data_IF_063169661542
#
_entry.id   IF_063169661542
#
_cell.length_a   1.000
_cell.length_b   1.000
_cell.length_c   1.000
_cell.angle_alpha   90.00
_cell.angle_beta   90.00
_cell.angle_gamma   90.00
#
_symmetry.space_group_name_H-M   'P 1'
#
loop_
_entity.id
_entity.type
_entity.pdbx_description
1 polymer ?
#
# COMPACT_ATOMS: atom_id res chain seq x y z
N UNK A 1 41.12 11.22 7.47
CA UNK A 1 39.56 10.53 7.53
C UNK A 1 39.10 12.08 7.39
N UNK A 2 38.60 12.84 6.71
CA UNK A 2 38.27 13.91 6.03
C UNK A 2 36.47 14.04 7.09
N UNK A 3 35.86 14.52 7.95
CA UNK A 3 34.62 14.80 8.31
C UNK A 3 34.27 15.59 7.39
N UNK A 4 32.61 15.32 6.50
CA UNK A 4 32.13 16.07 5.65
C UNK A 4 30.89 16.51 6.45
N UNK A 5 30.88 17.99 6.38
CA UNK A 5 29.56 18.64 6.69
C UNK A 5 28.14 18.07 6.49
N UNK A 6 27.63 18.10 7.78
CA UNK A 6 25.83 17.84 7.14
C UNK A 6 25.50 19.34 6.22
N UNK A 7 24.57 19.11 5.21
CA UNK A 7 24.27 20.01 4.18
C UNK A 7 23.24 20.70 4.82
N UNK A 8 22.54 21.69 5.53
CA UNK A 8 21.63 22.16 5.86
C UNK A 8 20.52 22.31 4.90
N UNK A 9 19.42 21.39 4.79
CA UNK A 9 17.98 21.81 4.03
C UNK A 9 17.21 22.86 4.68
N UNK A 10 17.62 23.87 3.83
CA UNK A 10 16.48 25.07 3.31
C UNK A 10 15.09 24.27 3.21
N UNK A 11 14.24 24.71 4.25
CA UNK A 11 12.86 24.59 3.92
C UNK A 11 12.47 25.46 2.73
N UNK A 12 11.57 25.15 1.67
CA UNK A 12 11.21 25.75 0.63
C UNK A 12 9.38 26.29 1.37
N UNK A 13 8.65 27.47 1.65
CA UNK A 13 7.37 27.58 2.24
C UNK A 13 6.33 26.56 1.66
N UNK A 14 5.92 26.29 2.65
CA UNK A 14 4.24 25.50 1.85
C UNK A 14 3.33 26.57 1.50
N UNK A 15 2.79 26.13 0.00
CA UNK A 15 1.89 26.66 -1.21
C UNK A 15 0.42 26.62 -0.63
N UNK A 16 -0.11 27.97 -0.49
CA UNK A 16 -1.28 28.33 -0.02
C UNK A 16 -2.59 26.95 0.01
N UNK A 17 -3.21 26.50 1.12
CA UNK A 17 -4.40 25.71 0.62
C UNK A 17 -5.47 26.12 0.08
N UNK A 18 -5.94 25.79 -0.87
CA UNK A 18 -6.91 26.27 -1.73
C UNK A 18 -7.92 25.64 -1.01
N UNK A 19 -8.88 26.02 -0.95
CA UNK A 19 -10.20 25.11 -0.23
C UNK A 19 -11.32 24.24 -1.57
N UNK A 20 -11.04 23.09 -1.54
CA UNK A 20 -12.54 22.61 -2.16
C UNK A 20 -13.43 21.59 -0.87
N UNK A 21 -14.27 21.65 -1.14
CA UNK A 21 -15.58 21.54 -0.90
C UNK A 21 -16.07 20.88 0.41
N UNK A 22 -16.57 20.86 1.72
CA UNK A 22 -17.25 19.62 2.22
C UNK A 22 -18.42 19.00 1.95
N UNK A 23 -18.13 18.00 1.24
CA UNK A 23 -19.20 16.75 0.91
C UNK A 23 -19.89 16.51 2.12
N UNK A 24 -21.07 16.89 2.78
CA UNK A 24 -21.72 16.64 3.87
C UNK A 24 -22.33 15.38 3.74
N UNK A 25 -22.24 14.08 4.82
CA UNK A 25 -22.96 13.16 4.88
C UNK A 25 -23.72 13.64 6.32
N UNK A 26 -24.96 12.74 6.88
CA UNK A 26 -26.07 13.26 7.34
C UNK A 26 -25.01 12.52 9.20
N UNK A 27 -25.21 13.91 10.42
CA UNK A 27 -25.48 13.59 11.49
C UNK A 27 -26.67 12.44 11.90
N UNK A 28 -26.53 11.82 12.51
CA UNK A 28 -27.71 11.23 13.34
C UNK A 28 -27.72 12.11 14.94
N UNK A 29 -28.78 12.72 15.28
CA UNK A 29 -29.16 13.56 16.10
C UNK A 29 -29.91 13.19 17.50
N UNK A 30 -29.65 12.95 18.12
CA UNK A 30 -30.66 13.46 19.70
C UNK A 30 -29.82 12.90 20.58
N UNK A 31 -30.10 13.24 22.18
CA UNK A 31 -30.31 14.92 22.94
C UNK A 31 -29.73 14.99 24.46
N UNK A 32 -29.91 16.12 25.31
CA UNK A 32 -28.98 16.80 25.70
C UNK A 32 -29.75 17.05 26.52
N UNK A 33 -28.73 17.68 27.96
CA UNK A 33 -28.55 18.32 29.13
C UNK A 33 -29.56 18.17 30.63
N UNK A 34 -28.86 18.67 31.61
CA UNK A 34 -27.78 19.94 32.09
C UNK A 34 -27.71 19.30 33.07
N UNK A 35 -27.05 20.86 33.74
CA UNK A 35 -26.21 21.11 34.88
C UNK A 35 -26.37 21.66 36.26
N UNK A 36 -25.15 21.68 36.92
CA UNK A 36 -25.43 22.34 38.50
C UNK A 36 -24.05 21.90 38.89
N UNK A 37 -22.76 22.75 39.48
CA UNK A 37 -23.06 23.89 40.35
C UNK A 37 -22.16 23.66 41.68
N UNK A 38 -20.86 24.40 42.26
CA UNK A 38 -20.54 24.98 43.07
C UNK A 38 -19.29 24.86 43.60
N UNK A 39 -18.78 26.13 43.37
CA UNK A 39 -18.24 27.46 44.49
C UNK A 39 -17.10 26.32 45.31
N UNK A 40 -16.21 28.02 45.18
CA UNK A 40 -15.50 28.41 46.73
C UNK A 40 -14.08 27.72 46.55
N UNK A 41 -12.96 27.70 47.21
CA UNK A 41 -12.30 28.91 47.10
C UNK A 41 -10.84 28.96 48.18
N UNK A 42 -9.67 29.87 47.35
CA UNK A 42 -8.09 30.17 47.96
C UNK A 42 -7.99 28.58 48.60
N UNK A 43 -6.29 28.62 48.97
CA UNK A 43 -5.59 29.47 50.03
C UNK A 43 -4.15 28.63 49.48
N UNK A 44 -3.67 29.45 49.04
CA UNK A 44 -1.81 29.51 48.81
C UNK A 44 -1.52 28.91 50.36
N UNK A 45 -0.77 27.75 50.12
CA UNK A 45 0.44 27.59 50.97
C UNK A 45 2.06 27.16 50.27
N UNK A 46 2.72 27.78 50.66
CA UNK A 46 4.09 27.86 50.46
C UNK A 46 4.47 26.34 51.13
N UNK A 47 5.01 25.38 50.88
CA UNK A 47 6.33 24.46 52.18
C UNK A 47 7.05 23.85 50.84
N UNK A 48 8.32 23.62 51.14
CA UNK A 48 9.37 23.46 50.19
C UNK A 48 9.82 22.05 50.13
N UNK A 49 10.59 22.15 49.11
CA UNK A 49 10.76 20.58 48.54
C UNK A 49 11.58 19.74 49.78
N UNK A 50 10.95 18.60 49.53
CA UNK A 50 11.66 17.48 50.37
C UNK A 50 11.59 16.24 49.23
N UNK A 51 13.06 16.25 48.70
CA UNK A 51 13.25 15.12 47.84
C UNK A 51 13.36 13.56 48.83
N UNK A 52 12.64 12.98 48.26
CA UNK A 52 12.22 11.02 48.76
C UNK A 52 12.31 10.38 47.32
N UNK A 53 13.23 9.68 47.05
CA UNK A 53 13.15 8.54 46.04
C UNK A 53 11.54 7.64 46.25
N UNK A 54 10.70 7.79 46.36
CA UNK A 54 9.72 6.36 46.92
C UNK A 54 9.05 6.42 45.47
N UNK A 55 9.73 5.95 44.39
CA UNK A 55 8.56 5.78 43.34
C UNK A 55 7.43 3.92 43.70
N UNK A 56 6.18 4.85 44.25
CA UNK A 56 5.07 3.48 44.43
C UNK A 56 5.17 2.57 43.21
N UNK A 57 4.84 1.72 43.38
CA UNK A 57 4.53 0.38 42.61
C UNK A 57 3.88 0.75 41.25
N UNK A 58 2.49 1.49 41.65
CA UNK A 58 1.90 1.67 40.65
C UNK A 58 2.29 2.96 39.31
N UNK A 59 3.46 3.66 39.96
CA UNK A 59 4.00 4.78 39.06
C UNK A 59 5.14 4.36 38.66
N UNK A 60 5.55 3.15 38.93
CA UNK A 60 6.76 2.38 38.04
C UNK A 60 5.91 1.46 36.82
N UNK A 61 4.53 0.87 37.29
CA UNK A 61 3.76 0.31 36.20
C UNK A 61 3.28 1.63 35.33
N UNK A 62 2.52 2.19 35.68
CA UNK A 62 2.00 4.00 35.13
C UNK A 62 3.50 3.94 34.13
N UNK A 63 4.38 3.94 34.33
CA UNK A 63 6.12 4.76 33.54
C UNK A 63 6.51 3.39 32.41
N UNK A 64 6.16 2.38 33.00
CA UNK A 64 6.68 1.21 32.07
C UNK A 64 5.54 1.11 31.13
N UNK A 65 4.01 1.27 31.91
CA UNK A 65 3.22 0.87 30.66
C UNK A 65 3.08 1.97 29.49
N UNK A 66 3.71 3.25 30.07
CA UNK A 66 3.94 4.01 29.11
C UNK A 66 5.15 4.15 28.15
N UNK A 67 6.18 3.97 28.81
CA UNK A 67 6.94 3.10 28.28
C UNK A 67 6.85 2.05 26.76
N UNK A 68 6.07 1.32 27.59
CA UNK A 68 5.59 0.41 26.52
C UNK A 68 4.08 1.19 25.50
N UNK A 69 3.49 1.78 25.57
CA UNK A 69 2.99 2.71 24.85
C UNK A 69 3.60 3.38 24.24
N UNK A 70 4.48 3.96 24.00
CA UNK A 70 4.96 5.02 23.58
C UNK A 70 6.61 4.33 22.94
N UNK A 71 6.65 3.07 23.39
CA UNK A 71 7.52 1.93 22.33
C UNK A 71 6.36 1.72 21.13
N UNK A 72 5.11 1.41 21.63
CA UNK A 72 3.97 0.71 20.66
C UNK A 72 3.51 1.68 19.77
N UNK A 73 3.59 2.57 20.01
CA UNK A 73 3.04 4.06 19.51
C UNK A 73 3.96 4.78 18.66
N UNK A 74 5.16 4.36 18.78
CA UNK A 74 6.53 4.75 17.42
C UNK A 74 6.87 3.56 17.39
N UNK A 75 6.29 2.15 17.34
CA UNK A 75 6.62 1.34 16.85
C UNK A 75 6.51 1.49 14.75
N UNK A 76 5.74 2.43 14.49
CA UNK A 76 5.92 2.67 13.17
C UNK A 76 6.17 4.43 13.09
N UNK A 77 7.28 5.04 13.19
CA UNK A 77 7.61 6.72 12.47
C UNK A 77 7.11 6.28 10.76
N UNK A 78 6.43 7.04 10.42
CA UNK A 78 6.31 6.92 9.13
C UNK A 78 7.00 8.14 8.28
N UNK A 79 7.45 7.31 7.27
CA UNK A 79 8.19 8.25 6.54
C UNK A 79 7.28 10.00 5.89
N UNK A 80 7.87 11.00 6.43
CA UNK A 80 6.63 12.38 5.88
C UNK A 80 7.14 12.20 4.36
N UNK A 81 8.12 12.00 3.60
CA UNK A 81 7.91 11.65 2.14
C UNK A 81 6.63 10.90 1.84
N UNK A 82 6.87 9.52 2.23
CA UNK A 82 5.78 8.28 1.67
C UNK A 82 3.88 9.49 2.40
N UNK A 83 4.49 10.24 3.74
CA UNK A 83 2.69 10.97 3.99
C UNK A 83 2.52 11.60 3.37
N UNK A 84 2.46 12.22 1.72
CA UNK A 84 2.52 13.18 0.89
C UNK A 84 1.97 12.19 -0.26
N UNK A 85 1.99 11.16 -0.58
CA UNK A 85 2.11 10.52 -2.39
C UNK A 85 0.88 10.18 -1.54
N UNK A 86 -0.29 10.27 -2.54
CA UNK A 86 -1.01 10.02 -2.87
C UNK A 86 -1.84 8.85 -2.51
N UNK A 87 -1.35 7.51 -2.71
CA UNK A 87 -1.31 6.21 -2.69
C UNK A 87 -1.25 6.21 -0.93
N UNK A 88 -0.33 6.90 -0.22
CA UNK A 88 -0.20 6.65 1.31
C UNK A 88 -0.46 7.68 1.71
N UNK A 89 -1.12 9.07 0.97
CA UNK A 89 -1.50 10.43 2.34
C UNK A 89 -3.03 9.80 2.92
N UNK A 90 -3.53 8.99 2.20
CA UNK A 90 -5.18 8.29 2.24
C UNK A 90 -4.87 7.34 3.89
N UNK A 91 -5.15 7.52 4.88
CA UNK A 91 -4.87 6.39 6.05
C UNK A 91 -6.67 5.91 6.68
N UNK A 92 -7.58 5.88 5.87
CA UNK A 92 -8.81 5.95 6.25
C UNK A 92 -8.94 4.10 6.11
N UNK A 93 -8.12 3.29 5.28
CA UNK A 93 -8.35 2.13 5.19
C UNK A 93 -9.09 0.81 5.99
N UNK A 94 -9.74 0.09 5.47
CA UNK A 94 -10.04 -1.29 6.45
C UNK A 94 -9.59 -2.32 5.74
N UNK A 95 -9.52 -2.79 7.08
CA UNK A 95 -8.77 -4.81 6.92
C UNK A 95 -9.48 -5.57 5.61
N UNK A 96 -11.03 -4.92 5.36
CA UNK A 96 -11.77 -5.48 4.38
C UNK A 96 -11.31 -4.69 3.10
N UNK A 97 -10.98 -3.48 2.88
CA UNK A 97 -10.92 -2.42 1.62
C UNK A 97 -9.43 -3.22 1.06
N UNK A 98 -7.83 -3.26 1.94
CA UNK A 98 -6.95 -3.89 1.67
C UNK A 98 -6.93 -5.42 1.53
N UNK A 99 -8.01 -6.50 1.23
CA UNK A 99 -8.14 -7.71 0.93
C UNK A 99 -8.98 -7.71 -0.32
N UNK A 100 -9.95 -6.74 -0.62
CA UNK A 100 -10.40 -6.23 -1.77
C UNK A 100 -9.69 -5.81 -2.80
N UNK A 101 -8.96 -5.05 -2.70
CA UNK A 101 -7.66 -4.55 -3.11
C UNK A 101 -6.54 -5.55 -3.65
N UNK A 102 -6.12 -5.87 -2.81
CA UNK A 102 -5.00 -7.44 -2.86
C UNK A 102 -6.03 -8.26 -4.05
N UNK A 103 -7.08 -8.92 -3.89
CA UNK A 103 -7.78 -9.50 -4.45
C UNK A 103 -7.86 -9.06 -5.94
N UNK A 104 -8.16 -7.95 -6.41
CA UNK A 104 -8.22 -7.37 -7.56
C UNK A 104 -6.85 -7.07 -8.54
N UNK A 105 -6.36 -7.07 -7.47
CA UNK A 105 -4.79 -7.06 -7.80
C UNK A 105 -3.95 -7.72 -8.58
N UNK A 106 -4.51 -9.08 -7.60
CA UNK A 106 -3.79 -10.63 -7.80
C UNK A 106 -4.58 -11.19 -9.43
N UNK A 107 -6.22 -10.96 -9.39
CA UNK A 107 -7.04 -11.98 -10.47
C UNK A 107 -6.51 -10.55 -11.60
N UNK A 108 -5.90 -11.34 -12.72
CA UNK A 108 -5.79 -10.61 -13.64
C UNK A 108 -6.27 -11.33 -14.84
N UNK A 109 -5.57 -10.61 -16.41
CA UNK A 109 -6.11 -11.94 -17.26
C UNK A 109 -5.15 -13.45 -17.40
N UNK A 110 -4.45 -13.88 -16.31
CA UNK A 110 -3.48 -15.20 -15.92
C UNK A 110 -4.79 -15.80 -16.06
N UNK A 111 -6.32 -15.23 -15.36
CA UNK A 111 -6.48 -16.23 -14.77
C UNK A 111 -7.80 -16.98 -16.07
N UNK A 112 -7.67 -16.53 -17.47
CA UNK A 112 -8.33 -16.63 -18.06
C UNK A 112 -7.59 -17.35 -19.52
N UNK A 113 -5.64 -17.87 -18.63
CA UNK A 113 -5.26 -18.68 -18.87
C UNK A 113 -5.44 -20.08 -18.80
N UNK A 114 -5.85 -20.13 -17.51
CA UNK A 114 -6.12 -21.20 -16.66
C UNK A 114 -7.09 -22.26 -17.06
N UNK A 115 -7.97 -22.38 -18.00
CA UNK A 115 -8.09 -23.73 -18.88
C UNK A 115 -7.48 -24.24 -19.71
N UNK A 116 -6.67 -22.98 -20.40
CA UNK A 116 -5.71 -23.45 -21.42
C UNK A 116 -4.34 -24.84 -20.79
N UNK A 117 -3.97 -24.03 -19.49
CA UNK A 117 -2.99 -25.08 -18.69
C UNK A 117 -3.30 -25.94 -18.13
N UNK A 118 -4.92 -26.32 -18.18
CA UNK A 118 -5.24 -27.82 -17.59
C UNK A 118 -5.47 -28.43 -18.81
N UNK A 119 -5.62 -28.09 -19.43
CA UNK A 119 -5.41 -29.17 -21.10
C UNK A 119 -4.37 -30.05 -21.18
N UNK A 120 -3.70 -28.90 -20.63
CA UNK A 120 -2.18 -29.78 -21.09
C UNK A 120 -1.65 -30.41 -20.07
N UNK A 121 -1.54 -29.87 -18.38
CA UNK A 121 -1.27 -30.57 -17.44
C UNK A 121 -2.71 -31.77 -17.32
N UNK A 122 -3.72 -31.64 -17.76
CA UNK A 122 -4.97 -32.94 -17.05
C UNK A 122 -5.60 -32.24 -15.81
N UNK A 123 -6.87 -32.18 -15.62
CA UNK A 123 -7.09 -32.57 -14.16
C UNK A 123 -6.30 -32.07 -12.82
N UNK A 124 -5.55 -33.32 -12.74
CA UNK A 124 -4.81 -33.97 -11.50
C UNK A 124 -4.20 -33.37 -11.36
N UNK A 125 -2.64 -33.24 -12.22
CA UNK A 125 -1.40 -32.02 -12.36
C UNK A 125 -1.63 -30.62 -12.31
N UNK A 126 -2.92 -30.17 -12.92
CA UNK A 126 -3.78 -28.86 -12.69
C UNK A 126 -3.97 -28.36 -11.46
N UNK A 127 -4.55 -29.18 -10.96
CA UNK A 127 -5.31 -28.75 -9.52
C UNK A 127 -3.63 -28.97 -8.29
N UNK A 128 -3.05 -30.05 -8.22
CA UNK A 128 -1.72 -30.41 -7.74
C UNK A 128 -0.67 -29.10 -7.66
N UNK A 129 -0.82 -29.17 -8.94
CA UNK A 129 0.43 -27.48 -9.30
C UNK A 129 -0.56 -26.11 -8.70
N UNK A 130 -1.69 -26.12 -8.26
CA UNK A 130 -2.46 -24.74 -8.09
C UNK A 130 -2.36 -24.69 -6.68
N UNK A 131 -2.48 -25.94 -6.09
CA UNK A 131 -2.39 -26.32 -4.72
C UNK A 131 -0.71 -25.70 -4.18
N UNK A 132 0.14 -26.87 -5.20
CA UNK A 132 1.36 -26.21 -4.93
C UNK A 132 1.84 -24.59 -4.83
N UNK A 133 0.96 -24.36 -5.59
CA UNK A 133 1.68 -22.44 -6.29
C UNK A 133 0.85 -21.40 -4.92
N UNK A 134 -0.11 -22.10 -4.73
CA UNK A 134 -1.40 -21.50 -3.73
C UNK A 134 -0.45 -21.17 -2.16
N UNK A 135 0.09 -22.47 -1.70
CA UNK A 135 0.69 -22.82 -0.34
C UNK A 135 1.99 -21.86 -0.55
N UNK A 136 2.43 -22.05 -1.49
CA UNK A 136 3.98 -21.51 -1.54
C UNK A 136 3.57 -19.66 -1.69
N UNK A 137 2.60 -19.48 -2.40
CA UNK A 137 2.19 -18.02 -2.44
C UNK A 137 1.60 -17.13 -0.62
N UNK A 138 1.39 -18.27 -0.17
CA UNK A 138 0.82 -18.07 0.92
C UNK A 138 2.20 -17.94 2.13
N UNK A 139 3.27 -18.50 1.70
CA UNK A 139 4.09 -18.57 2.53
C UNK A 139 5.26 -17.55 2.07
N UNK A 140 5.29 -17.10 0.45
CA UNK A 140 5.83 -15.65 0.99
C UNK A 140 5.34 -14.57 1.08
N UNK A 141 3.84 -14.87 1.02
CA UNK A 141 3.27 -13.35 1.64
C UNK A 141 3.70 -13.28 3.25
N UNK A 142 3.50 -14.66 3.91
CA UNK A 142 3.90 -14.36 4.95
C UNK A 142 5.39 -14.01 5.65
N UNK A 143 6.07 -14.40 4.75
CA UNK A 143 7.71 -13.94 5.12
C UNK A 143 7.30 -12.51 5.05
N UNK A 144 6.69 -12.02 3.68
CA UNK A 144 6.67 -10.31 3.52
C UNK A 144 6.46 -9.82 4.60
N UNK A 145 5.34 -9.77 4.95
CA UNK A 145 4.11 -9.49 6.09
C UNK A 145 5.67 -9.36 7.36
N UNK A 146 6.38 -10.29 7.69
CA UNK A 146 7.41 -10.23 8.81
C UNK A 146 8.01 -9.50 8.53
N UNK A 147 8.77 -9.33 7.53
CA UNK A 147 10.05 -8.60 6.56
C UNK A 147 9.75 -7.02 7.15
N UNK A 148 8.49 -6.53 6.79
CA UNK A 148 8.03 -5.24 6.64
C UNK A 148 8.32 -4.41 7.70
N UNK A 149 8.19 -5.46 9.29
CA UNK A 149 8.57 -4.80 10.45
C UNK A 149 9.28 -5.68 11.26
N UNK A 150 10.12 -6.34 10.46
CA UNK A 150 11.89 -6.61 11.02
C UNK A 150 12.47 -5.87 11.83
N UNK A 151 12.37 -4.54 11.84
CA UNK A 151 13.01 -3.38 12.71
C UNK A 151 12.27 -2.57 13.30
N UNK A 152 11.98 -3.15 14.96
CA UNK A 152 11.10 -1.90 15.68
C UNK A 152 11.35 -0.51 15.19
N UNK A 153 10.60 0.18 14.77
CA UNK A 153 10.21 1.43 14.47
C UNK A 153 10.47 1.90 12.91
N UNK A 154 10.96 0.86 12.38
CA UNK A 154 11.21 1.41 10.97
C UNK A 154 10.14 0.13 9.94
N UNK A 155 9.17 0.88 9.03
CA UNK A 155 8.64 -0.06 8.28
C UNK A 155 8.67 -0.01 6.97
N UNK A 156 9.35 -1.01 6.51
CA UNK A 156 9.69 -0.91 4.90
C UNK A 156 8.40 -1.09 3.72
N UNK A 157 8.16 0.15 3.39
CA UNK A 157 6.83 0.38 2.79
C UNK A 157 7.17 -0.45 1.18
N UNK A 158 8.67 -0.51 0.78
CA UNK A 158 8.99 -0.46 -0.73
C UNK A 158 9.42 -2.04 -1.08
N UNK A 159 9.56 -2.77 -1.62
CA UNK A 159 9.91 -3.59 -2.12
C UNK A 159 11.49 -3.89 -2.64
N UNK A 160 12.13 -2.65 -2.87
CA UNK A 160 13.25 -2.62 -3.13
C UNK A 160 13.83 -2.15 -2.11
N UNK A 161 13.63 -1.13 -0.73
CA UNK A 161 13.87 -1.01 0.36
C UNK A 161 13.72 -2.28 1.44
N UNK A 162 13.03 -2.80 1.17
CA UNK A 162 13.17 -4.57 2.04
C UNK A 162 14.25 -5.02 1.79
N UNK A 163 14.40 -5.22 0.09
CA UNK A 163 15.40 -5.93 -0.73
C UNK A 163 16.76 -5.51 -0.49
N UNK A 164 16.78 -3.99 -0.24
CA UNK A 164 18.34 -3.12 0.57
C UNK A 164 18.51 -3.94 1.35
N UNK A 165 17.57 -3.60 2.61
CA UNK A 165 17.72 -3.81 4.00
C UNK A 165 18.50 -5.57 3.94
N UNK A 166 17.87 -6.04 3.36
CA UNK A 166 18.50 -8.10 3.50
C UNK A 166 19.78 -7.98 2.71
N UNK A 167 19.61 -8.06 1.47
CA UNK A 167 20.71 -7.93 0.74
C UNK A 167 21.75 -6.68 0.36
N UNK A 168 21.48 -5.81 0.98
CA UNK A 168 22.65 -4.49 0.91
C UNK A 168 22.01 -3.78 -0.60
N UNK A 169 22.82 -2.42 -0.34
CA UNK A 169 22.06 -1.59 -0.86
C UNK A 169 22.38 -1.43 -2.41
N UNK A 170 23.73 -2.66 -3.14
CA UNK A 170 23.77 -2.34 -4.47
C UNK A 170 22.91 -4.19 -5.06
N UNK A 171 22.98 -4.99 -4.24
CA UNK A 171 22.22 -6.48 -4.70
C UNK A 171 20.92 -6.19 -4.33
N UNK A 172 20.25 -5.84 -3.31
CA UNK A 172 18.98 -5.80 -3.29
C UNK A 172 18.71 -4.96 -3.95
N UNK A 173 19.15 -3.68 -4.83
CA UNK A 173 18.21 -3.06 -5.60
C UNK A 173 18.16 -3.88 -6.94
N UNK A 174 19.02 -4.14 -7.14
CA UNK A 174 18.84 -5.51 -8.37
C UNK A 174 18.36 -6.47 -8.48
N UNK A 175 18.17 -7.01 -7.33
CA UNK A 175 17.37 -8.49 -7.01
C UNK A 175 15.88 -7.85 -7.11
N UNK A 176 15.55 -6.83 -6.58
CA UNK A 176 13.88 -6.43 -6.63
C UNK A 176 13.70 -5.31 -8.11
N UNK A 177 14.07 -4.84 -8.21
CA UNK A 177 14.19 -4.03 -9.76
C UNK A 177 14.26 -5.08 -10.59
N UNK A 178 14.58 -5.80 -11.04
CA UNK A 178 15.00 -6.33 -11.96
C UNK A 178 14.06 -7.58 -12.66
N UNK A 179 13.43 -8.49 -11.42
CA UNK A 179 11.84 -8.93 -11.43
C UNK A 179 10.77 -8.10 -12.02
N UNK A 180 10.51 -7.20 -10.97
CA UNK A 180 9.34 -5.84 -10.76
C UNK A 180 9.14 -5.70 -12.47
N UNK A 181 10.82 -5.20 -13.23
CA UNK A 181 10.55 -4.74 -14.30
C UNK A 181 10.42 -5.56 -15.45
N UNK A 182 10.91 -6.61 -15.33
CA UNK A 182 10.99 -7.90 -15.97
C UNK A 182 8.72 -7.97 -16.32
N UNK A 183 9.24 -8.50 -14.98
CA UNK A 183 7.50 -9.12 -14.92
C UNK A 183 6.17 -7.36 -15.73
N UNK A 184 6.24 -6.59 -14.87
CA UNK A 184 5.75 -5.54 -15.36
C UNK A 184 5.68 -5.26 -16.69
N UNK A 185 6.67 -5.07 -17.80
CA UNK A 185 7.21 -5.08 -19.10
C UNK A 185 6.21 -5.90 -19.70
N UNK A 186 6.68 -7.47 -19.30
CA UNK A 186 5.94 -8.45 -20.38
C UNK A 186 4.43 -8.66 -19.61
N UNK A 187 3.52 -8.18 -18.25
CA UNK A 187 2.26 -8.05 -18.39
C UNK A 187 1.80 -7.08 -18.51
N UNK A 188 2.30 -5.64 -19.30
CA UNK A 188 1.85 -4.62 -19.86
C UNK A 188 1.84 -5.12 -21.93
N UNK A 189 2.97 -5.76 -22.36
CA UNK A 189 2.54 -6.11 -23.22
C UNK A 189 1.17 -7.50 -23.58
N UNK A 190 1.62 -8.42 -22.69
CA UNK A 190 0.55 -9.46 -23.01
C UNK A 190 -0.79 -8.44 -23.31
N UNK A 191 -1.15 -7.46 -22.23
CA UNK A 191 -2.21 -6.87 -22.40
C UNK A 191 -2.67 -6.17 -23.70
N UNK A 192 -1.31 -5.34 -24.40
CA UNK A 192 -1.62 -4.91 -25.73
C UNK A 192 -1.85 -6.11 -26.60
N UNK A 193 -1.24 -7.29 -26.70
CA UNK A 193 -1.32 -8.15 -27.50
C UNK A 193 -2.95 -8.91 -27.17
N UNK A 194 -3.44 -9.43 -25.72
CA UNK A 194 -4.98 -9.63 -26.20
C UNK A 194 -5.90 -8.62 -26.03
N UNK A 195 -5.69 -7.22 -26.07
CA UNK A 195 -6.54 -6.08 -25.86
C UNK A 195 -6.65 -5.95 -27.31
N UNK A 196 -5.71 -5.71 -27.81
CA UNK A 196 -5.86 -5.63 -29.50
C UNK A 196 -6.46 -6.61 -30.38
N UNK A 197 -5.85 -7.84 -29.78
CA UNK A 197 -6.29 -9.47 -30.94
C UNK A 197 -8.04 -9.11 -30.30
N UNK A 198 -8.58 -9.01 -29.08
CA UNK A 198 -9.94 -9.08 -28.73
C UNK A 198 -11.07 -7.78 -29.34
N UNK A 199 -10.27 -6.67 -29.43
CA UNK A 199 -11.22 -5.92 -30.56
C UNK A 199 -10.58 -5.82 -31.64
N UNK A 200 -9.63 -6.44 -32.27
CA UNK A 200 -9.73 -7.16 -33.46
C UNK A 200 -11.46 -8.18 -34.20
N UNK A 201 -11.10 -8.77 -33.13
CA UNK A 201 -12.10 -9.79 -33.16
C UNK A 201 -13.69 -9.41 -33.06
N UNK A 202 -13.90 -8.59 -31.79
CA UNK A 202 -15.23 -7.60 -32.02
C UNK A 202 -15.59 -6.83 -33.09
N UNK A 203 -14.63 -6.15 -33.47
CA UNK A 203 -14.54 -5.45 -34.61
C UNK A 203 -15.52 -6.36 -35.95
N UNK A 204 -14.53 -7.46 -36.12
CA UNK A 204 -14.70 -8.34 -37.03
C UNK A 204 -16.33 -8.97 -37.08
N UNK A 205 -17.17 -9.15 -35.76
CA UNK A 205 -17.98 -9.52 -34.79
C UNK A 205 -19.47 -8.80 -35.20
N UNK A 206 -19.26 -7.79 -35.06
CA UNK A 206 -19.93 -5.96 -35.21
C UNK A 206 -19.75 -5.90 -36.82
N UNK A 207 -18.76 -5.64 -37.53
CA UNK A 207 -19.04 -5.34 -39.19
C UNK A 207 -19.90 -6.02 -39.83
N UNK A 208 -19.88 -7.57 -39.65
CA UNK A 208 -20.33 -8.67 -40.49
C UNK A 208 -19.66 -8.63 -41.69
N UNK A 209 -20.68 -9.29 -42.47
CA UNK A 209 -20.39 -9.59 -44.12
C UNK A 209 -20.66 -7.98 -44.96
N UNK A 210 -21.30 -7.21 -44.22
CA UNK A 210 -21.58 -6.27 -45.24
C UNK A 210 -20.91 -4.60 -44.80
N UNK A 211 -19.32 -4.83 -44.17
CA UNK A 211 -18.54 -4.37 -43.93
C UNK A 211 -17.22 -3.83 -45.57
N UNK A 212 -17.41 -2.90 -46.03
CA UNK A 212 -16.61 -2.64 -47.30
C UNK A 212 -15.32 -2.38 -46.97
N UNK A 213 -14.99 -2.53 -45.40
CA UNK A 213 -13.51 -1.73 -45.53
C UNK A 213 -12.23 -2.51 -45.13
N UNK A 214 -11.43 -2.11 -45.27
CA UNK A 214 -9.86 -3.05 -45.57
C UNK A 214 -9.95 -3.13 -44.51
N UNK A 215 -9.63 -4.07 -44.32
CA UNK A 215 -9.37 -4.90 -42.38
C UNK A 215 -8.21 -4.32 -41.84
N UNK A 216 -8.36 -3.76 -41.04
CA UNK A 216 -6.54 -3.18 -39.90
C UNK A 216 -6.11 -4.34 -40.12
N UNK A 217 -4.87 -4.35 -39.96
CA UNK A 217 -3.74 -5.35 -39.82
C UNK A 217 -3.92 -5.55 -38.00
N UNK A 218 -3.43 -6.90 -37.69
CA UNK A 218 -2.99 -7.03 -36.24
C UNK A 218 -2.56 -5.95 -35.69
N UNK A 219 -1.37 -5.47 -35.91
CA UNK A 219 -0.13 -4.46 -35.59
C UNK A 219 -1.26 -3.03 -35.47
N UNK A 220 -2.01 -3.10 -36.22
CA UNK A 220 -2.79 -1.51 -36.38
C UNK A 220 -3.63 -1.29 -35.46
N UNK A 221 -4.45 -3.01 -34.45
CA UNK A 221 -5.29 -3.22 -33.63
C UNK A 221 -4.46 -3.01 -32.25
N UNK A 222 -3.07 -3.13 -32.18
CA UNK A 222 -2.29 -3.20 -30.95
C UNK A 222 -2.31 -1.55 -30.95
N UNK A 223 -1.75 -0.93 -32.09
CA UNK A 223 -1.79 0.68 -32.16
C UNK A 223 -2.41 1.25 -31.49
N UNK A 224 -3.95 0.63 -31.62
CA UNK A 224 -4.83 1.07 -31.51
C UNK A 224 -5.60 1.33 -30.43
N UNK A 225 -5.46 -0.04 -29.67
CA UNK A 225 -5.18 -0.57 -28.04
C UNK A 225 -5.30 0.47 -27.11
N UNK A 226 -3.78 0.31 -27.47
CA UNK A 226 -2.50 1.18 -27.02
C UNK A 226 -2.83 2.64 -26.73
N UNK A 227 -2.93 3.39 -27.36
CA UNK A 227 -3.22 4.44 -27.90
C UNK A 227 -4.82 4.57 -27.02
N UNK A 228 -5.63 3.99 -27.11
CA UNK A 228 -6.87 4.16 -26.36
C UNK A 228 -6.50 4.02 -24.66
N UNK A 229 -5.60 3.05 -23.96
CA UNK A 229 -5.21 2.86 -22.93
C UNK A 229 -3.85 4.03 -22.13
N UNK A 230 -3.84 4.93 -22.85
CA UNK A 230 -3.10 6.15 -22.97
C UNK A 230 -3.91 7.49 -22.43
N UNK A 231 -4.87 7.62 -22.73
CA UNK A 231 -6.01 8.20 -22.73
C UNK A 231 -6.64 8.02 -21.36
#
# INVERSE_FOLDING_TARGET
MEERPETELISIPATPRASTPETLTPSGQRSPRPATAAKSSASSFISPRFLSPIGTPMKRVLINMKGYLEEVGHLTKLNPQDAWLPITESRNGNAHYAAFHNLNAGVGFQALVLPVAFSFLGWSWGILSLTIAYFWQLYTLWILVQLHEAVPGKRYNRYVELAQAAFGERLGVWLALFPTVYLSAGTATALILIGGETMKMFFQIVCGPLCSSNPLTTVEWYLVFTSLCIV
#
